data_IF_153915495141
#
_entry.id   IF_153915495141
#
_cell.length_a   1.000
_cell.length_b   1.000
_cell.length_c   1.000
_cell.angle_alpha   90.00
_cell.angle_beta   90.00
_cell.angle_gamma   90.00
#
_symmetry.space_group_name_H-M   'P 1'
#
loop_
_entity.id
_entity.type
_entity.pdbx_description
1 polymer ?
#
# COMPACT_ATOMS: atom_id res chain seq x y z
N UNK A 1 -24.20 -3.06 8.70
CA UNK A 1 -23.81 -1.80 8.56
C UNK A 1 -24.41 -1.48 7.16
N UNK A 2 -25.39 -0.61 7.46
CA UNK A 2 -26.45 -0.24 6.11
C UNK A 2 -25.71 0.96 5.13
N UNK A 3 -25.15 1.56 4.34
CA UNK A 3 -24.60 1.79 3.82
C UNK A 3 -25.90 2.54 3.09
N UNK A 4 -26.50 3.67 2.39
CA UNK A 4 -27.60 3.99 1.38
C UNK A 4 -26.07 4.15 -0.24
N UNK A 5 -27.41 3.98 -0.87
CA UNK A 5 -26.62 4.24 -2.04
C UNK A 5 -26.16 5.69 -2.14
N UNK A 6 -26.84 6.56 -1.98
CA UNK A 6 -26.63 7.81 -1.32
C UNK A 6 -25.50 8.22 -1.10
N UNK A 7 -25.19 7.70 0.11
CA UNK A 7 -23.96 7.79 1.14
C UNK A 7 -22.64 7.07 0.53
N UNK A 8 -22.56 5.91 -0.32
CA UNK A 8 -21.83 5.31 -1.34
C UNK A 8 -21.52 6.21 -2.42
N UNK A 9 -22.19 6.66 -3.29
CA UNK A 9 -22.49 7.94 -4.38
C UNK A 9 -21.52 9.15 -4.14
N UNK A 10 -21.67 9.68 -2.52
CA UNK A 10 -20.91 10.83 -2.00
C UNK A 10 -19.48 10.42 -1.72
N UNK A 11 -19.34 9.05 -1.21
CA UNK A 11 -18.23 8.75 -0.35
C UNK A 11 -17.13 8.81 -2.15
N UNK A 12 -17.87 7.83 -3.06
CA UNK A 12 -16.88 7.62 -4.46
C UNK A 12 -16.56 9.01 -4.67
N UNK A 13 -17.54 10.09 -4.66
CA UNK A 13 -17.32 11.61 -5.50
C UNK A 13 -16.31 12.48 -5.09
N UNK A 14 -16.16 12.09 -3.09
CA UNK A 14 -15.14 12.73 -2.83
C UNK A 14 -14.08 12.15 -3.29
N UNK A 15 -13.45 10.78 -3.19
CA UNK A 15 -12.82 10.67 -3.14
C UNK A 15 -11.80 10.31 -4.69
N UNK A 16 -12.42 10.39 -6.00
CA UNK A 16 -12.73 11.02 -7.17
C UNK A 16 -12.25 12.50 -7.21
N UNK A 17 -12.53 13.04 -6.24
CA UNK A 17 -12.64 14.66 -6.50
C UNK A 17 -10.99 15.49 -6.09
N UNK A 18 -10.91 14.56 -4.87
CA UNK A 18 -9.22 14.54 -4.27
C UNK A 18 -8.55 14.02 -4.87
N UNK A 19 -7.96 14.70 -6.63
CA UNK A 19 -7.02 14.09 -7.59
C UNK A 19 -5.62 15.49 -7.66
N UNK A 20 -5.37 15.32 -5.97
CA UNK A 20 -4.13 16.28 -5.92
C UNK A 20 -2.48 15.37 -5.90
N UNK A 21 -1.58 15.69 -6.60
CA UNK A 21 -0.33 15.20 -6.50
C UNK A 21 0.50 16.24 -6.33
N UNK A 22 2.05 16.21 -5.91
CA UNK A 22 2.67 17.05 -5.81
C UNK A 22 4.16 15.94 -6.50
N UNK A 23 4.78 17.16 -7.71
CA UNK A 23 5.61 16.74 -8.21
C UNK A 23 6.63 17.98 -8.65
N UNK A 24 7.86 17.90 -8.49
CA UNK A 24 8.62 18.90 -8.54
C UNK A 24 8.71 20.36 -7.80
N UNK A 25 7.76 20.13 -6.44
CA UNK A 25 7.52 21.02 -5.38
C UNK A 25 6.26 21.78 -6.16
N UNK A 26 5.72 21.85 -6.98
CA UNK A 26 4.13 22.22 -7.85
C UNK A 26 3.28 21.27 -7.31
N UNK A 27 1.88 21.68 -7.10
CA UNK A 27 1.07 20.89 -7.09
C UNK A 27 0.28 20.75 -8.41
N UNK A 28 -0.02 19.48 -8.86
CA UNK A 28 -0.98 19.74 -9.62
C UNK A 28 -2.33 18.97 -9.63
N UNK A 29 -3.41 18.91 -10.16
CA UNK A 29 -4.67 18.62 -9.97
C UNK A 29 -5.13 17.17 -11.28
N UNK A 30 -5.35 16.34 -11.06
CA UNK A 30 -6.04 15.10 -12.46
C UNK A 30 -7.03 15.70 -12.80
N UNK A 31 -7.46 16.58 -13.20
CA UNK A 31 -9.02 16.63 -13.80
C UNK A 31 -9.97 15.95 -14.89
N UNK A 32 -8.93 14.73 -15.00
CA UNK A 32 -9.33 13.79 -15.67
C UNK A 32 -9.17 12.29 -15.99
N UNK A 33 -9.70 11.39 -15.83
CA UNK A 33 -9.53 9.79 -15.47
C UNK A 33 -9.20 9.43 -14.24
N UNK A 34 -8.82 8.07 -13.61
CA UNK A 34 -8.84 7.93 -12.49
C UNK A 34 -7.45 7.63 -12.01
N UNK A 35 -7.17 8.40 -11.18
CA UNK A 35 -5.19 8.56 -10.21
C UNK A 35 -4.88 6.92 -10.24
N UNK A 36 -3.71 7.07 -11.08
CA UNK A 36 -3.10 5.86 -10.23
C UNK A 36 -2.43 5.89 -9.31
N UNK A 37 -3.23 4.63 -8.09
CA UNK A 37 -2.99 4.28 -7.09
C UNK A 37 -4.19 4.98 -6.36
N UNK A 38 -5.27 5.46 -6.48
CA UNK A 38 -6.18 5.29 -5.97
C UNK A 38 -6.43 3.81 -6.13
N UNK A 39 -7.12 3.84 -4.92
CA UNK A 39 -7.55 2.14 -4.28
C UNK A 39 -8.92 1.70 -5.45
N UNK A 40 -9.63 2.32 -5.71
CA UNK A 40 -11.14 2.42 -6.09
C UNK A 40 -10.94 2.74 -7.57
N UNK A 41 -9.83 3.08 -7.80
CA UNK A 41 -10.34 3.19 -9.42
C UNK A 41 -9.98 2.23 -10.25
N UNK A 42 -9.22 1.05 -9.59
CA UNK A 42 -9.16 -0.22 -10.99
C UNK A 42 -10.52 -0.39 -10.56
N UNK A 43 -11.54 -0.85 -9.71
CA UNK A 43 -12.84 -1.28 -10.19
C UNK A 43 -13.92 -0.16 -10.64
N UNK A 44 -13.58 1.00 -10.54
CA UNK A 44 -14.61 1.92 -11.12
C UNK A 44 -13.99 1.85 -12.55
N UNK A 45 -12.47 1.71 -12.98
CA UNK A 45 -12.77 1.44 -14.61
C UNK A 45 -12.94 0.29 -15.38
N UNK A 46 -13.13 -0.81 -14.48
CA UNK A 46 -13.65 -2.25 -14.84
C UNK A 46 -14.93 -1.94 -15.20
N UNK A 47 -15.84 -1.00 -13.96
CA UNK A 47 -17.16 -0.84 -14.16
C UNK A 47 -17.19 -0.15 -15.67
N UNK A 48 -16.66 0.80 -16.31
CA UNK A 48 -16.76 1.52 -16.86
C UNK A 48 -16.29 1.13 -18.25
N UNK A 49 -15.44 0.10 -18.49
CA UNK A 49 -14.73 -0.59 -19.49
C UNK A 49 -16.10 -1.16 -20.00
N UNK A 50 -16.76 -2.70 -18.90
CA UNK A 50 -17.75 -3.51 -18.87
C UNK A 50 -19.08 -2.91 -19.78
N UNK A 51 -19.20 -1.37 -19.13
CA UNK A 51 -20.13 -0.75 -19.76
C UNK A 51 -19.94 -0.33 -21.37
N UNK A 52 -19.05 -0.06 -22.14
CA UNK A 52 -18.81 0.06 -23.27
C UNK A 52 -18.73 -1.29 -24.10
N UNK A 53 -17.91 -2.13 -23.55
CA UNK A 53 -17.82 -3.57 -23.91
C UNK A 53 -18.85 -4.29 -24.35
N UNK A 54 -20.07 -4.27 -23.22
CA UNK A 54 -21.09 -4.71 -23.54
C UNK A 54 -22.02 -4.12 -24.90
N UNK A 55 -21.67 -2.93 -25.35
CA UNK A 55 -22.53 -2.55 -25.93
C UNK A 55 -21.99 -2.64 -28.20
N UNK A 56 -20.62 -2.48 -27.68
CA UNK A 56 -19.68 -2.77 -28.99
C UNK A 56 -19.42 -4.22 -29.52
N UNK A 57 -19.33 -5.06 -28.60
CA UNK A 57 -19.29 -6.57 -28.46
C UNK A 57 -20.95 -6.58 -29.67
N UNK A 58 -20.46 -7.90 -31.01
CA UNK A 58 -21.68 -8.50 -31.59
C UNK A 58 -21.02 -9.79 -31.88
N UNK A 59 -22.07 -10.64 -33.21
CA UNK A 59 -21.87 -11.74 -33.19
C UNK A 59 -20.40 -12.26 -33.54
N UNK A 60 -20.36 -11.26 -34.73
CA UNK A 60 -18.68 -11.92 -35.31
C UNK A 60 -17.55 -12.18 -34.30
N UNK A 61 -17.78 -11.64 -33.02
CA UNK A 61 -16.81 -12.08 -31.99
C UNK A 61 -16.74 -13.47 -31.38
N UNK A 62 -15.77 -14.02 -31.72
CA UNK A 62 -15.87 -15.12 -30.86
C UNK A 62 -15.16 -15.78 -29.36
N UNK A 63 -14.36 -14.52 -29.38
CA UNK A 63 -13.75 -14.45 -27.85
C UNK A 63 -13.69 -12.87 -28.19
N UNK A 64 -13.83 -12.65 -26.44
CA UNK A 64 -13.31 -11.47 -25.87
C UNK A 64 -13.10 -11.47 -24.29
N UNK A 65 -11.50 -11.47 -24.20
CA UNK A 65 -11.29 -11.49 -22.68
C UNK A 65 -10.41 -10.37 -22.38
N UNK A 66 -10.95 -9.83 -21.17
CA UNK A 66 -10.11 -8.75 -20.83
C UNK A 66 -9.42 -9.02 -19.78
N UNK A 67 -7.85 -8.71 -19.14
CA UNK A 67 -7.36 -8.36 -17.99
C UNK A 67 -6.92 -6.98 -17.85
N UNK A 68 -7.86 -6.23 -17.08
CA UNK A 68 -7.57 -4.85 -16.41
C UNK A 68 -8.06 -3.98 -17.72
N UNK A 69 -6.82 -3.83 -18.57
CA UNK A 69 -6.51 -3.27 -19.51
C UNK A 69 -6.32 -4.10 -20.92
N UNK A 70 -5.26 -4.92 -20.94
CA UNK A 70 -5.30 -5.69 -21.92
C UNK A 70 -6.35 -6.55 -22.08
N UNK A 71 -6.87 -6.65 -23.78
CA UNK A 71 -7.89 -7.24 -24.23
C UNK A 71 -7.12 -8.71 -25.27
N UNK A 72 -7.58 -9.47 -25.69
CA UNK A 72 -7.29 -10.45 -26.10
C UNK A 72 -8.75 -11.06 -26.99
N UNK A 73 -8.90 -10.62 -27.90
CA UNK A 73 -10.15 -10.56 -29.52
C UNK A 73 -9.59 -11.64 -30.43
N UNK A 74 -10.63 -12.34 -30.60
CA UNK A 74 -10.89 -13.44 -31.50
C UNK A 74 -12.02 -12.93 -32.47
N UNK A 75 -12.30 -12.46 -33.63
CA UNK A 75 -13.34 -12.52 -34.31
C UNK A 75 -13.06 -13.79 -35.53
N UNK A 76 -14.40 -13.82 -36.24
CA UNK A 76 -14.88 -14.84 -37.42
C UNK A 76 -13.93 -14.07 -38.59
N UNK A 77 -13.63 -12.80 -38.92
CA UNK A 77 -12.72 -12.64 -40.01
C UNK A 77 -12.20 -11.40 -39.03
N UNK A 78 -10.56 -10.69 -40.14
CA UNK A 78 -9.82 -9.94 -39.89
C UNK A 78 -10.58 -8.33 -39.54
N UNK A 79 -11.72 -8.23 -40.50
CA UNK A 79 -12.51 -7.14 -40.68
C UNK A 79 -13.35 -7.06 -39.52
N UNK A 80 -14.04 -8.13 -38.88
CA UNK A 80 -14.59 -8.01 -38.08
C UNK A 80 -14.28 -7.63 -36.37
N UNK A 81 -12.88 -8.08 -36.29
CA UNK A 81 -12.41 -7.82 -35.30
C UNK A 81 -12.08 -5.69 -35.51
N UNK A 82 -11.93 -5.34 -37.02
CA UNK A 82 -11.84 -3.89 -37.12
C UNK A 82 -12.37 -3.43 -36.83
N UNK A 83 -13.92 -3.61 -37.23
CA UNK A 83 -15.13 -2.64 -37.07
C UNK A 83 -15.55 -2.84 -35.89
N UNK A 84 -15.06 -4.08 -34.90
CA UNK A 84 -15.42 -4.13 -32.85
C UNK A 84 -14.54 -2.79 -33.15
N UNK A 85 -12.98 -2.64 -33.16
CA UNK A 85 -11.96 -1.58 -32.54
C UNK A 85 -13.00 -0.79 -32.80
N UNK A 86 -13.41 -0.28 -33.90
CA UNK A 86 -13.95 0.89 -34.78
C UNK A 86 -15.30 1.31 -33.56
N UNK A 87 -16.30 0.50 -33.55
CA UNK A 87 -17.32 0.68 -32.61
C UNK A 87 -16.53 1.16 -31.56
N UNK A 88 -15.90 0.76 -30.54
CA UNK A 88 -15.10 0.89 -29.67
C UNK A 88 -14.77 2.11 -29.37
N UNK A 89 -14.03 2.54 -30.58
CA UNK A 89 -13.13 4.02 -30.06
C UNK A 89 -14.16 4.73 -30.36
N UNK A 90 -15.20 4.71 -31.23
CA UNK A 90 -16.62 5.55 -31.64
C UNK A 90 -17.51 5.82 -30.07
N UNK A 91 -17.10 5.20 -28.76
CA UNK A 91 -17.88 5.56 -27.99
C UNK A 91 -17.57 6.32 -26.53
N UNK A 92 -16.13 7.13 -27.04
CA UNK A 92 -16.05 8.15 -25.99
C UNK A 92 -14.95 8.35 -26.48
N UNK A 93 -14.41 9.52 -27.20
CA UNK A 93 -13.34 10.23 -28.00
C UNK A 93 -12.01 10.50 -27.19
N UNK A 94 -12.31 10.27 -25.64
CA UNK A 94 -11.25 10.30 -24.87
C UNK A 94 -10.96 9.12 -24.10
N UNK A 95 -11.06 7.82 -24.88
CA UNK A 95 -10.82 6.42 -24.38
C UNK A 95 -10.54 6.08 -25.96
N UNK A 96 -9.13 5.54 -26.02
CA UNK A 96 -8.71 5.01 -26.81
C UNK A 96 -8.24 3.86 -27.17
N UNK A 97 -8.61 2.52 -27.89
CA UNK A 97 -8.35 1.34 -28.05
C UNK A 97 -7.82 1.22 -29.00
N UNK A 98 -6.56 0.34 -28.96
CA UNK A 98 -5.33 0.29 -30.26
C UNK A 98 -5.42 -1.18 -30.10
N UNK A 99 -5.26 -1.88 -31.25
CA UNK A 99 -4.65 -3.19 -31.64
C UNK A 99 -3.55 -3.37 -31.94
N UNK A 100 -3.32 -4.74 -31.41
CA UNK A 100 -1.98 -5.99 -31.67
C UNK A 100 -2.22 -6.77 -32.48
N UNK A 101 -1.24 -7.27 -33.81
CA UNK A 101 -1.67 -7.78 -34.26
C UNK A 101 -0.68 -9.08 -34.09
N UNK A 102 -1.00 -10.48 -34.40
CA UNK A 102 -0.36 -11.71 -34.29
C UNK A 102 0.95 -11.23 -35.44
N UNK A 103 2.45 -11.74 -35.18
CA UNK A 103 3.53 -11.41 -36.17
C UNK A 103 3.28 -12.38 -36.92
N UNK A 104 4.66 -12.34 -38.01
CA UNK A 104 5.09 -12.99 -39.04
C UNK A 104 4.86 -14.37 -38.84
N UNK A 105 5.32 -14.96 -37.41
CA UNK A 105 4.90 -16.16 -37.47
C UNK A 105 4.09 -16.38 -36.42
N UNK A 106 2.65 -16.04 -36.63
CA UNK A 106 1.39 -16.24 -35.77
C UNK A 106 1.28 -15.77 -34.78
N UNK A 107 1.63 -15.53 -33.74
CA UNK A 107 2.47 -15.06 -32.48
C UNK A 107 1.75 -13.83 -31.56
N UNK A 108 0.85 -13.93 -31.10
CA UNK A 108 0.39 -12.11 -30.35
C UNK A 108 1.11 -12.22 -28.76
N UNK A 109 2.09 -11.05 -28.58
CA UNK A 109 1.85 -10.93 -27.29
C UNK A 109 0.45 -11.04 -26.27
N UNK A 110 0.67 -12.00 -25.04
CA UNK A 110 -0.46 -11.47 -24.06
C UNK A 110 -0.11 -11.48 -23.18
N UNK A 111 0.09 -10.45 -22.22
CA UNK A 111 0.36 -10.57 -20.77
C UNK A 111 1.47 -10.89 -21.05
N UNK A 112 2.09 -11.95 -20.17
CA UNK A 112 3.22 -12.75 -19.93
C UNK A 112 4.03 -14.29 -20.87
N UNK A 113 2.96 -13.96 -21.90
CA UNK A 113 2.83 -15.19 -22.84
C UNK A 113 2.81 -14.42 -24.71
N UNK A 114 3.13 -15.29 -25.27
CA UNK A 114 2.71 -15.47 -26.97
C UNK A 114 1.90 -16.20 -27.03
N UNK A 115 1.06 -16.07 -27.79
CA UNK A 115 -0.22 -17.01 -28.27
C UNK A 115 0.12 -16.95 -30.12
N UNK A 116 -0.26 -18.69 -30.18
CA UNK A 116 -0.48 -18.92 -31.40
C UNK A 116 -1.75 -19.75 -31.89
N UNK A 117 -2.42 -19.73 -32.23
CA UNK A 117 -3.10 -20.40 -33.10
C UNK A 117 -3.15 -21.03 -34.14
N UNK A 118 -3.08 -21.99 -33.99
CA UNK A 118 -2.99 -22.52 -36.01
C UNK A 118 -4.01 -24.09 -36.07
N UNK A 119 -4.78 -24.14 -37.13
CA UNK A 119 -5.32 -24.92 -37.30
C UNK A 119 -6.19 -25.73 -35.79
N UNK A 120 -7.17 -25.09 -34.87
CA UNK A 120 -7.35 -25.51 -33.51
C UNK A 120 -6.34 -25.95 -32.91
N UNK A 121 -5.22 -25.71 -33.39
CA UNK A 121 -3.79 -25.63 -31.71
C UNK A 121 -3.22 -24.55 -31.29
N UNK A 122 -3.13 -24.89 -30.00
CA UNK A 122 -2.99 -23.40 -29.62
C UNK A 122 -1.48 -23.85 -28.69
N UNK A 123 -0.95 -22.88 -28.99
CA UNK A 123 0.79 -22.85 -28.78
C UNK A 123 1.06 -21.55 -27.82
N UNK A 124 1.77 -22.03 -26.90
CA UNK A 124 2.02 -20.57 -25.37
C UNK A 124 3.40 -20.63 -25.69
N UNK A 125 4.02 -19.62 -25.59
CA UNK A 125 5.26 -19.48 -25.41
C UNK A 125 5.68 -18.24 -24.07
N UNK A 126 6.25 -18.47 -22.96
CA UNK A 126 6.30 -17.27 -22.41
C UNK A 126 7.17 -16.29 -22.86
N UNK A 127 6.82 -15.00 -22.67
CA UNK A 127 6.71 -13.55 -22.85
C UNK A 127 7.04 -12.65 -21.96
N UNK A 128 8.18 -11.47 -22.37
CA UNK A 128 8.76 -10.29 -21.28
C UNK A 128 8.39 -9.22 -22.42
N UNK A 129 7.71 -8.22 -21.67
CA UNK A 129 7.42 -7.05 -22.11
C UNK A 129 8.48 -6.46 -22.14
N UNK A 130 8.95 -5.67 -23.22
CA UNK A 130 10.20 -5.19 -23.56
C UNK A 130 10.52 -3.94 -22.94
N UNK A 131 9.72 -3.20 -21.78
CA UNK A 131 9.97 -2.01 -20.91
C UNK A 131 9.90 -2.62 -19.29
N UNK A 132 9.73 -4.17 -19.69
CA UNK A 132 10.20 -4.90 -18.34
C UNK A 132 11.51 -5.01 -18.20
N UNK A 133 12.07 -4.27 -16.77
CA UNK A 133 13.54 -4.49 -16.68
C UNK A 133 13.78 -6.08 -15.73
N UNK A 134 15.10 -6.51 -16.51
CA UNK A 134 15.27 -7.91 -15.79
C UNK A 134 15.94 -7.27 -14.52
N UNK A 135 14.82 -7.25 -13.47
CA UNK A 135 15.28 -6.97 -12.47
C UNK A 135 14.76 -8.70 -11.49
N UNK A 136 15.86 -9.26 -11.03
CA UNK A 136 15.53 -10.13 -9.74
C UNK A 136 15.98 -9.70 -8.54
N UNK A 137 16.21 -10.56 -7.22
CA UNK A 137 16.76 -10.59 -6.38
C UNK A 137 18.00 -10.39 -6.77
N UNK A 138 18.89 -9.93 -7.04
CA UNK A 138 20.69 -10.20 -7.31
C UNK A 138 21.34 -11.41 -6.38
N UNK A 139 22.01 -12.56 -6.94
CA UNK A 139 22.58 -13.07 -6.27
C UNK A 139 23.65 -13.21 -5.06
N UNK A 140 23.94 -11.41 -5.02
CA UNK A 140 25.20 -11.06 -4.29
C UNK A 140 24.42 -10.79 -2.93
N UNK A 141 23.05 -10.22 -3.21
CA UNK A 141 21.99 -9.85 -2.32
C UNK A 141 22.52 -10.48 -0.45
N UNK A 142 22.12 -9.25 -0.13
CA UNK A 142 22.01 -9.88 1.78
C UNK A 142 21.12 -10.37 2.32
N UNK A 143 20.57 -11.00 1.15
CA UNK A 143 18.81 -12.13 1.61
C UNK A 143 19.62 -13.62 1.65
N UNK A 144 19.06 -14.61 2.11
CA UNK A 144 19.19 -16.12 2.37
C UNK A 144 19.64 -16.83 0.85
N UNK A 145 20.47 -17.71 0.91
CA UNK A 145 20.67 -18.61 -0.05
C UNK A 145 19.00 -19.20 -0.70
N UNK A 146 18.30 -19.41 -0.09
CA UNK A 146 16.96 -20.34 -0.14
C UNK A 146 16.11 -19.50 -0.85
N UNK A 147 16.00 -17.91 -0.47
CA UNK A 147 15.14 -16.84 -1.06
C UNK A 147 15.75 -16.72 -2.55
N UNK A 148 16.99 -16.54 -2.72
CA UNK A 148 17.44 -16.34 -3.90
C UNK A 148 17.52 -17.59 -4.87
N UNK A 149 17.74 -18.73 -4.70
CA UNK A 149 17.22 -19.83 -5.00
C UNK A 149 15.86 -20.23 -5.68
N UNK A 150 15.15 -19.95 -4.95
CA UNK A 150 13.31 -19.74 -4.83
C UNK A 150 12.71 -18.57 -6.20
N UNK A 151 13.63 -17.60 -6.18
CA UNK A 151 13.57 -16.96 -6.92
C UNK A 151 13.74 -17.33 -8.69
N UNK A 152 14.77 -17.76 -8.93
CA UNK A 152 15.40 -18.48 -9.94
C UNK A 152 14.36 -19.67 -10.05
N UNK A 153 14.04 -20.65 -9.31
CA UNK A 153 12.94 -21.64 -9.35
C UNK A 153 11.74 -21.23 -9.95
N UNK A 154 11.32 -20.06 -9.13
CA UNK A 154 9.67 -19.35 -9.96
C UNK A 154 9.83 -19.17 -10.86
N UNK A 155 10.69 -18.41 -11.72
CA UNK A 155 10.93 -18.03 -12.80
C UNK A 155 10.97 -19.19 -13.75
N UNK A 156 11.89 -20.33 -14.06
CA UNK A 156 11.81 -21.30 -14.47
C UNK A 156 10.42 -22.13 -14.22
N UNK A 157 9.56 -22.85 -13.33
CA UNK A 157 8.83 -23.04 -13.27
C UNK A 157 7.52 -22.26 -13.93
N UNK A 158 7.84 -20.84 -14.23
CA UNK A 158 6.78 -20.15 -14.39
C UNK A 158 6.86 -20.47 -16.16
N UNK A 159 8.41 -20.22 -16.31
CA UNK A 159 8.41 -20.93 -18.00
C UNK A 159 7.89 -22.10 -18.55
N UNK A 160 8.04 -23.39 -17.70
CA UNK A 160 7.39 -24.70 -17.63
C UNK A 160 6.47 -24.84 -18.12
N UNK A 161 5.25 -23.93 -16.99
CA UNK A 161 4.14 -23.97 -17.08
C UNK A 161 3.39 -23.47 -18.29
N UNK A 162 3.88 -22.52 -19.04
CA UNK A 162 3.49 -21.35 -19.50
C UNK A 162 3.89 -21.88 -21.05
N UNK A 163 5.18 -22.16 -21.30
CA UNK A 163 5.74 -22.63 -23.06
C UNK A 163 5.01 -24.34 -23.30
N UNK A 164 4.42 -24.17 -23.96
CA UNK A 164 4.06 -25.99 -24.70
C UNK A 164 5.74 -26.35 -25.69
N UNK A 165 6.19 -25.87 -25.99
CA UNK A 165 7.49 -26.31 -26.98
C UNK A 165 8.99 -25.39 -25.89
N UNK A 166 9.95 -26.01 -26.55
CA UNK A 166 11.15 -25.64 -26.49
C UNK A 166 11.38 -24.38 -27.46
N UNK A 167 11.31 -22.77 -26.50
CA UNK A 167 12.19 -21.84 -27.64
C UNK A 167 13.29 -21.45 -27.81
N UNK A 168 14.24 -21.54 -28.46
CA UNK A 168 15.59 -20.83 -28.09
C UNK A 168 15.33 -19.55 -27.99
N UNK A 169 14.57 -18.92 -28.07
CA UNK A 169 14.78 -16.94 -28.12
C UNK A 169 13.88 -16.63 -26.51
N UNK A 170 13.34 -17.77 -26.10
CA UNK A 170 12.94 -17.55 -24.57
C UNK A 170 13.89 -18.83 -23.94
N UNK A 171 14.57 -19.50 -24.08
CA UNK A 171 15.74 -20.01 -23.38
C UNK A 171 16.94 -18.63 -23.00
N UNK A 172 17.67 -18.25 -24.55
CA UNK A 172 18.34 -17.36 -24.39
C UNK A 172 17.77 -16.04 -23.55
N UNK A 173 16.66 -15.86 -23.59
CA UNK A 173 16.45 -14.34 -22.87
C UNK A 173 16.09 -14.60 -21.57
N UNK A 174 15.98 -15.98 -20.72
CA UNK A 174 16.10 -16.61 -19.45
C UNK A 174 17.49 -16.53 -19.23
N UNK A 175 18.10 -17.39 -19.73
CA UNK A 175 19.94 -17.24 -19.65
C UNK A 175 20.14 -15.70 -19.13
N UNK A 176 19.94 -14.99 -20.43
CA UNK A 176 19.77 -13.46 -20.01
C UNK A 176 20.04 -12.51 -19.16
N UNK A 177 18.30 -13.49 -18.45
CA UNK A 177 18.08 -12.70 -17.15
C UNK A 177 18.66 -12.91 -16.07
N UNK A 178 19.07 -14.28 -16.07
CA UNK A 178 19.58 -14.47 -15.04
C UNK A 178 21.33 -14.28 -14.83
N UNK A 179 21.77 -14.34 -15.85
CA UNK A 179 23.18 -13.73 -16.55
C UNK A 179 23.56 -12.23 -15.73
N UNK A 180 22.45 -11.61 -16.05
CA UNK A 180 22.50 -10.07 -15.41
C UNK A 180 22.24 -9.81 -14.03
N UNK A 181 21.50 -10.96 -13.49
CA UNK A 181 21.53 -10.89 -11.95
C UNK A 181 22.27 -11.84 -11.52
N UNK A 182 23.48 -11.95 -11.93
CA UNK A 182 24.93 -12.80 -11.31
C UNK A 182 24.56 -14.12 -10.60
N UNK A 183 22.85 -14.83 -11.64
CA UNK A 183 23.21 -16.11 -11.39
C UNK A 183 23.75 -16.92 -12.73
N UNK A 184 25.01 -17.63 -12.46
CA UNK A 184 25.81 -18.36 -13.32
C UNK A 184 25.05 -19.69 -13.80
N UNK A 185 23.92 -20.22 -12.61
CA UNK A 185 23.85 -21.77 -12.81
C UNK A 185 22.28 -21.36 -11.84
N UNK A 186 21.08 -22.29 -12.58
CA UNK A 186 20.26 -22.69 -12.22
C UNK A 186 20.79 -23.39 -10.39
N UNK A 187 20.14 -22.98 -9.23
CA UNK A 187 20.44 -22.96 -7.99
C UNK A 187 20.26 -24.76 -7.22
N UNK A 188 20.77 -25.41 -7.00
CA UNK A 188 20.80 -26.38 -6.98
C UNK A 188 19.80 -26.47 -5.04
N UNK A 189 19.35 -27.85 -4.86
CA UNK A 189 18.65 -27.59 -3.46
C UNK A 189 19.18 -26.57 -1.96
N UNK A 190 18.07 -26.02 -2.16
CA UNK A 190 18.05 -24.89 -1.16
C UNK A 190 17.56 -25.91 -0.15
N UNK A 191 18.15 -25.41 1.14
CA UNK A 191 17.55 -25.37 2.63
C UNK A 191 16.31 -24.58 3.12
N UNK A 192 15.16 -25.23 3.71
CA UNK A 192 14.01 -23.91 3.71
C UNK A 192 14.18 -23.84 5.32
N UNK A 193 13.70 -22.97 5.96
CA UNK A 193 13.46 -22.49 7.10
C UNK A 193 12.17 -23.53 8.02
N UNK A 194 12.46 -24.16 8.56
CA UNK A 194 11.39 -24.82 9.26
C UNK A 194 9.66 -23.92 9.82
N UNK A 195 9.16 -25.06 9.46
CA UNK A 195 7.56 -23.78 9.37
C UNK A 195 6.83 -25.14 9.78
N UNK A 196 6.57 -25.62 10.97
CA UNK A 196 5.06 -25.85 11.61
C UNK A 196 4.17 -25.93 11.11
N UNK A 197 2.72 -26.76 10.83
CA UNK A 197 1.39 -25.99 10.30
C UNK A 197 0.95 -25.58 11.27
N UNK A 198 0.31 -24.38 11.60
CA UNK A 198 -0.53 -23.56 12.49
C UNK A 198 0.63 -22.67 13.13
N UNK A 199 2.15 -23.03 13.06
CA UNK A 199 3.19 -22.23 14.03
C UNK A 199 3.07 -20.86 14.27
N UNK A 200 3.27 -20.30 15.19
CA UNK A 200 3.61 -19.13 15.65
C UNK A 200 5.06 -18.45 15.01
N UNK A 201 4.93 -17.33 14.61
CA UNK A 201 6.08 -16.86 13.51
C UNK A 201 7.12 -16.42 14.27
N UNK A 202 8.10 -17.29 14.52
CA UNK A 202 9.20 -16.63 14.82
C UNK A 202 10.43 -15.94 13.61
N UNK A 203 10.44 -14.45 14.11
CA UNK A 203 11.23 -13.53 13.02
C UNK A 203 12.05 -13.12 13.31
N UNK A 204 13.77 -13.82 12.70
CA UNK A 204 14.69 -13.37 13.41
C UNK A 204 15.85 -12.42 12.08
N UNK A 205 16.41 -11.59 12.56
CA UNK A 205 17.45 -11.01 11.68
C UNK A 205 18.46 -12.18 10.42
N UNK A 206 18.62 -11.51 9.25
CA UNK A 206 19.40 -13.04 8.92
C UNK A 206 20.74 -12.10 8.57
N UNK A 207 21.76 -12.56 9.03
CA UNK A 207 23.05 -12.42 9.72
C UNK A 207 23.91 -13.22 8.81
N UNK A 208 23.24 -14.06 7.84
CA UNK A 208 24.09 -15.21 7.12
C UNK A 208 23.47 -16.55 7.18
N UNK A 209 24.08 -17.07 6.19
CA UNK A 209 23.64 -18.62 5.82
C UNK A 209 23.84 -19.81 6.94
N UNK A 210 25.28 -19.91 7.32
CA UNK A 210 25.56 -20.70 8.62
C UNK A 210 24.67 -20.59 9.97
N UNK A 211 24.46 -18.98 10.31
CA UNK A 211 24.10 -18.77 12.00
C UNK A 211 22.61 -19.32 11.44
N UNK A 212 21.88 -19.07 10.30
CA UNK A 212 20.86 -19.47 10.37
C UNK A 212 20.05 -20.32 10.33
N UNK A 213 21.05 -21.28 9.45
CA UNK A 213 20.83 -22.96 9.47
C UNK A 213 21.11 -23.71 11.05
N UNK A 214 22.01 -23.28 11.62
CA UNK A 214 21.96 -23.51 12.67
C UNK A 214 20.80 -23.29 13.65
N UNK A 215 20.36 -22.05 13.90
CA UNK A 215 18.88 -21.90 14.43
C UNK A 215 17.90 -22.37 13.82
N UNK A 216 17.55 -22.88 12.45
CA UNK A 216 17.18 -24.17 11.88
C UNK A 216 16.88 -25.26 12.16
N UNK A 217 18.15 -25.82 12.50
CA UNK A 217 18.45 -27.24 13.68
C UNK A 217 17.85 -27.21 14.60
N UNK A 218 18.22 -26.06 15.49
CA UNK A 218 17.71 -26.07 16.90
C UNK A 218 16.23 -25.77 17.49
N UNK A 219 15.63 -25.06 16.03
CA UNK A 219 13.71 -25.15 16.15
C UNK A 219 13.65 -26.64 15.90
N UNK A 220 14.01 -27.11 14.60
CA UNK A 220 13.44 -28.54 13.70
C UNK A 220 13.25 -29.03 15.21
N UNK A 221 14.42 -29.25 16.13
CA UNK A 221 14.69 -30.04 17.13
C UNK A 221 13.98 -30.13 18.47
N UNK A 222 13.36 -28.83 18.99
CA UNK A 222 12.96 -27.93 19.66
C UNK A 222 11.49 -29.21 19.91
N UNK A 223 10.94 -29.33 18.80
CA UNK A 223 9.68 -29.69 18.90
C UNK A 223 8.72 -28.74 18.64
N UNK A 224 9.00 -27.26 18.76
CA UNK A 224 7.74 -26.19 19.16
C UNK A 224 6.99 -25.87 17.65
N UNK A 225 5.91 -25.89 17.76
CA UNK A 225 5.15 -25.32 16.73
C UNK A 225 5.51 -23.88 16.33
N UNK A 226 6.78 -23.82 15.59
CA UNK A 226 7.20 -22.81 15.16
C UNK A 226 7.13 -22.76 13.52
N UNK A 227 7.24 -21.47 13.40
CA UNK A 227 7.38 -20.74 12.21
C UNK A 227 8.47 -19.69 11.86
N UNK A 228 10.03 -20.80 10.89
CA UNK A 228 10.98 -19.47 11.43
C UNK A 228 10.80 -18.67 10.03
N UNK A 229 11.38 -16.99 10.72
CA UNK A 229 11.31 -16.72 9.07
C UNK A 229 12.47 -15.86 9.69
N UNK A 230 13.42 -15.51 8.58
CA UNK A 230 14.89 -14.54 8.16
C UNK A 230 14.37 -13.49 7.87
N UNK A 231 14.84 -12.13 8.55
CA UNK A 231 14.54 -10.80 8.03
C UNK A 231 16.10 -10.29 7.31
N UNK A 232 16.08 -10.09 6.24
CA UNK A 232 17.07 -9.04 5.66
C UNK A 232 16.95 -7.83 6.32
N UNK A 233 18.71 -7.69 6.48
CA UNK A 233 18.65 -6.10 6.80
C UNK A 233 18.14 -4.93 6.12
N UNK A 234 17.73 -4.17 6.59
CA UNK A 234 17.49 -2.69 5.51
C UNK A 234 17.94 -2.32 4.65
N UNK A 235 16.96 -1.61 3.66
CA UNK A 235 17.67 -1.55 2.62
C UNK A 235 18.39 -0.10 2.57
N UNK A 236 19.54 0.54 1.73
CA UNK A 236 19.79 2.04 1.67
C UNK A 236 18.62 3.35 1.74
N UNK A 237 17.45 2.65 1.05
CA UNK A 237 16.32 3.60 0.86
C UNK A 237 15.50 3.70 2.28
N UNK A 238 15.38 2.35 2.86
CA UNK A 238 15.07 2.65 4.58
C UNK A 238 15.64 3.16 5.08
N UNK A 239 17.11 3.19 5.22
CA UNK A 239 17.94 3.35 6.65
C UNK A 239 18.22 5.14 6.22
N UNK A 240 17.48 5.39 4.50
CA UNK A 240 18.22 7.04 4.73
C UNK A 240 16.57 8.05 4.19
N UNK A 241 15.78 7.19 3.96
CA UNK A 241 14.13 7.45 3.86
C UNK A 241 13.50 7.61 5.74
N UNK A 242 14.32 6.43 6.44
CA UNK A 242 13.87 6.21 7.65
C UNK A 242 14.22 7.77 8.82
N UNK A 243 12.55 8.25 8.79
CA UNK A 243 12.79 9.40 9.32
C UNK A 243 12.38 8.67 11.34
N UNK A 244 12.71 7.25 11.41
CA UNK A 244 12.52 6.68 12.77
C UNK A 244 13.32 6.42 13.45
N UNK A 245 14.84 7.41 13.33
CA UNK A 245 16.16 7.67 14.07
C UNK A 245 15.60 8.38 15.62
N UNK A 246 14.23 8.54 15.77
CA UNK A 246 14.05 9.20 16.83
C UNK A 246 12.55 9.04 17.78
N UNK A 247 11.99 7.78 17.33
CA UNK A 247 11.31 7.07 17.77
C UNK A 247 11.16 6.25 19.07
N UNK A 248 12.66 6.00 19.46
CA UNK A 248 12.45 4.79 20.55
C UNK A 248 13.60 5.30 21.86
N UNK A 249 13.84 6.61 21.93
CA UNK A 249 14.67 7.78 22.59
C UNK A 249 13.96 8.71 23.18
N UNK A 250 13.20 8.26 24.74
CA UNK A 250 12.48 9.55 24.90
C UNK A 250 14.19 10.24 25.81
N UNK A 251 14.15 11.83 25.45
CA UNK A 251 15.77 12.57 25.48
C UNK A 251 15.41 12.77 27.10
N UNK A 252 14.52 12.35 28.17
CA UNK A 252 14.46 12.62 29.23
C UNK A 252 14.54 11.37 30.31
N UNK A 253 15.18 11.52 31.58
CA UNK A 253 15.13 10.45 32.41
C UNK A 253 13.85 10.27 33.32
N UNK A 254 13.46 11.50 33.45
CA UNK A 254 12.16 11.69 34.14
C UNK A 254 10.91 12.44 33.69
N UNK A 255 10.52 11.79 32.33
CA UNK A 255 9.20 12.71 31.61
C UNK A 255 7.93 11.84 31.83
N UNK A 256 7.79 12.97 32.18
CA UNK A 256 5.97 13.22 33.15
C UNK A 256 5.14 12.50 32.36
N UNK A 257 5.21 11.75 31.01
CA UNK A 257 3.83 11.56 30.27
C UNK A 257 4.40 10.07 29.80
N UNK A 258 5.57 9.68 29.83
CA UNK A 258 6.21 8.00 29.38
C UNK A 258 5.87 7.38 30.90
N UNK A 259 4.57 7.06 31.51
CA UNK A 259 4.35 6.37 32.79
C UNK A 259 4.22 4.59 32.20
N UNK A 260 3.58 4.09 31.96
CA UNK A 260 3.23 2.66 30.67
C UNK A 260 3.74 2.60 29.29
N UNK A 261 4.62 3.57 29.12
CA UNK A 261 5.36 3.56 27.61
C UNK A 261 6.06 5.05 27.12
N UNK A 262 6.32 4.26 25.97
CA UNK A 262 7.10 5.51 25.44
C UNK A 262 6.68 6.29 24.34
N UNK A 263 5.30 7.19 25.05
CA UNK A 263 4.62 8.21 23.95
C UNK A 263 5.19 9.66 23.61
N UNK A 264 5.99 9.85 24.23
CA UNK A 264 6.97 11.41 24.06
C UNK A 264 7.17 11.87 22.97
N UNK A 265 7.95 10.71 21.70
CA UNK A 265 8.15 11.02 20.87
C UNK A 265 7.46 10.57 19.71
N UNK A 266 5.86 9.70 19.84
CA UNK A 266 5.23 8.81 19.10
C UNK A 266 4.95 10.96 18.29
N UNK A 267 4.49 10.37 16.49
CA UNK A 267 4.47 11.84 15.41
C UNK A 267 2.90 10.82 15.00
N UNK A 268 2.36 11.63 14.14
CA UNK A 268 1.46 11.45 13.43
C UNK A 268 0.16 10.29 14.72
N UNK A 269 -0.45 10.92 15.23
CA UNK A 269 -0.96 10.30 16.56
C UNK A 269 -2.24 10.73 17.23
N UNK A 270 -3.25 10.59 17.00
CA UNK A 270 -4.56 10.55 17.50
C UNK A 270 -4.37 10.64 18.71
N UNK A 271 -4.80 11.70 20.22
CA UNK A 271 -4.62 10.80 21.62
C UNK A 271 -6.11 11.34 22.03
N UNK A 272 -6.11 11.08 23.13
CA UNK A 272 -7.08 11.68 23.93
C UNK A 272 -6.70 11.81 25.29
N UNK A 273 -7.47 12.80 25.84
CA UNK A 273 -6.93 13.66 27.22
C UNK A 273 -8.31 13.86 28.21
N UNK A 274 -7.95 13.39 29.25
CA UNK A 274 -9.03 13.54 30.45
C UNK A 274 -8.23 14.33 31.90
N UNK A 275 -9.09 15.44 31.19
CA UNK A 275 -9.40 16.14 32.86
C UNK A 275 -9.10 15.38 34.27
N UNK A 276 -7.63 15.66 34.86
CA UNK A 276 -8.01 14.51 36.22
C UNK A 276 -8.88 15.50 37.60
N UNK A 277 -8.96 17.24 37.31
CA UNK A 277 -10.45 17.57 38.08
C UNK A 277 -11.74 17.32 37.96
N UNK A 278 -12.03 17.08 36.90
CA UNK A 278 -13.36 17.16 36.19
C UNK A 278 -13.69 15.76 35.25
N UNK A 279 -12.75 14.92 35.28
CA UNK A 279 -13.13 13.80 33.87
C UNK A 279 -13.62 14.45 32.27
N UNK A 280 -13.35 15.91 32.35
CA UNK A 280 -13.83 15.93 30.93
C UNK A 280 -12.79 15.85 30.08
N UNK A 281 -13.10 15.21 28.82
CA UNK A 281 -12.48 14.87 27.92
C UNK A 281 -12.26 15.83 26.34
N UNK A 282 -10.84 15.74 25.99
CA UNK A 282 -10.27 16.55 24.79
C UNK A 282 -9.79 15.45 23.54
N UNK A 283 -9.96 14.95 22.53
CA UNK A 283 -9.49 14.30 21.32
C UNK A 283 -8.85 15.57 20.51
N UNK A 284 -7.57 14.95 20.26
CA UNK A 284 -6.43 15.81 19.22
C UNK A 284 -5.95 15.41 18.70
N UNK A 285 -5.27 15.55 17.74
CA UNK A 285 -4.24 14.93 16.83
C UNK A 285 -2.56 16.08 16.69
N UNK A 286 -1.79 15.28 16.66
CA UNK A 286 -0.18 15.90 15.71
C UNK A 286 0.27 14.84 14.94
N UNK A 287 1.29 16.04 14.34
CA UNK A 287 2.42 15.77 13.45
C UNK A 287 3.87 15.56 14.03
N UNK A 288 3.58 16.62 15.02
CA UNK A 288 4.89 16.89 15.72
C UNK A 288 4.75 15.75 17.34
N UNK A 289 6.17 15.72 17.79
CA UNK A 289 6.37 14.70 18.78
C UNK A 289 5.15 14.80 20.04
N UNK A 290 4.65 14.18 19.87
CA UNK A 290 2.99 14.05 21.06
C UNK A 290 3.79 14.91 22.11
N UNK A 291 4.63 14.87 23.09
CA UNK A 291 4.87 16.04 24.29
C UNK A 291 5.11 17.41 23.81
N UNK A 292 5.54 17.74 22.74
CA UNK A 292 5.51 19.27 22.27
C UNK A 292 3.69 19.56 22.44
N UNK A 293 2.93 18.97 21.85
CA UNK A 293 1.45 19.67 21.93
C UNK A 293 1.16 19.17 23.40
N UNK A 294 1.41 18.33 23.88
CA UNK A 294 0.64 17.82 25.35
C UNK A 294 1.34 19.33 26.31
N UNK A 295 3.00 19.70 25.89
CA UNK A 295 3.08 20.66 26.98
C UNK A 295 2.49 21.93 26.47
N UNK A 296 2.16 22.66 25.04
CA UNK A 296 1.18 23.41 24.54
C UNK A 296 0.13 23.38 25.64
N UNK A 297 -0.78 22.51 25.62
CA UNK A 297 -1.93 22.12 26.34
C UNK A 297 -2.05 22.79 27.69
N UNK A 298 -0.76 21.97 28.31
CA UNK A 298 -0.34 22.31 29.76
C UNK A 298 -0.15 24.00 30.11
N UNK A 299 0.66 24.60 28.93
CA UNK A 299 0.94 25.94 29.16
C UNK A 299 -0.57 26.79 29.25
N UNK A 300 -1.29 26.16 28.46
CA UNK A 300 -1.99 26.81 28.08
C UNK A 300 -3.30 26.83 29.59
N UNK A 301 -2.82 25.98 30.34
CA UNK A 301 -3.72 25.38 31.27
C UNK A 301 -3.53 26.06 32.79
N UNK A 302 -2.00 26.03 32.38
CA UNK A 302 -1.61 26.95 33.32
C UNK A 302 -1.29 28.68 33.46
N UNK A 303 -1.87 28.83 32.16
CA UNK A 303 -1.29 30.66 32.01
C UNK A 303 -2.51 30.52 30.86
N UNK A 304 -3.53 30.76 31.61
CA UNK A 304 -5.25 30.67 30.17
C UNK A 304 -5.43 32.25 29.36
N UNK A 305 -4.80 33.34 30.20
CA UNK A 305 -4.44 34.44 29.44
C UNK A 305 -3.68 35.20 28.79
N UNK A 306 -2.35 34.04 28.43
CA UNK A 306 -1.31 34.31 27.56
C UNK A 306 -2.08 33.25 26.31
N UNK A 307 -2.91 32.41 25.98
CA UNK A 307 -3.14 31.73 24.88
C UNK A 307 -4.79 31.87 25.30
N UNK A 308 -5.41 32.42 24.84
CA UNK A 308 -6.96 32.96 25.03
C UNK A 308 -8.00 31.91 23.98
N UNK A 309 -7.02 31.80 22.94
CA UNK A 309 -7.94 30.84 21.59
C UNK A 309 -7.35 29.30 22.07
N UNK A 310 -6.73 28.74 22.55
CA UNK A 310 -7.03 27.35 23.27
C UNK A 310 -7.91 26.81 24.20
N UNK A 311 -8.62 25.45 23.69
CA UNK A 311 -9.33 24.71 24.10
C UNK A 311 -9.23 24.48 25.73
N UNK A 312 -7.87 24.78 26.07
CA UNK A 312 -7.57 24.32 27.45
C UNK A 312 -7.80 25.38 28.29
N UNK A 313 -7.63 26.72 27.36
CA UNK A 313 -7.58 27.80 28.62
C UNK A 313 -9.23 28.19 28.60
N UNK A 314 -9.78 27.71 27.73
CA UNK A 314 -10.96 28.30 28.06
C UNK A 314 -11.64 27.02 28.97
N UNK A 315 -11.41 25.66 28.89
CA UNK A 315 -11.72 25.00 29.91
C UNK A 315 -11.34 25.24 31.07
N UNK A 316 -9.98 25.09 31.63
CA UNK A 316 -9.80 26.80 32.49
C UNK A 316 -10.33 27.49 33.48
N UNK A 317 -10.97 28.13 32.01
CA UNK A 317 -11.91 29.08 33.22
C UNK A 317 -12.47 29.04 33.19
N UNK A 318 -13.92 27.97 32.73
CA UNK A 318 -14.48 27.67 32.63
C UNK A 318 -15.35 26.72 34.11
N UNK A 319 -13.91 25.67 33.91
CA UNK A 319 -14.23 24.81 34.96
C UNK A 319 -13.62 24.46 36.47
N UNK A 320 -12.46 25.24 36.36
CA UNK A 320 -11.43 25.49 37.62
C UNK A 320 -10.67 26.60 37.94
N UNK A 321 -11.35 27.97 37.63
CA UNK A 321 -11.30 29.20 37.83
C UNK A 321 -10.49 29.41 39.17
N UNK A 322 -11.03 29.18 40.34
CA UNK A 322 -10.77 29.39 41.78
C UNK A 322 -9.62 28.29 42.36
N UNK A 323 -9.57 26.91 41.68
CA UNK A 323 -8.87 26.27 41.78
C UNK A 323 -7.00 25.86 41.28
N UNK A 324 -6.41 25.12 41.99
CA UNK A 324 -5.14 25.14 40.95
C UNK A 324 -5.31 24.32 40.10
N UNK A 325 -4.23 24.50 38.91
CA UNK A 325 -4.13 24.19 37.49
C UNK A 325 -3.93 22.56 37.42
N UNK A 326 -5.51 22.06 36.97
CA UNK A 326 -5.21 20.47 37.26
C UNK A 326 -4.57 19.69 36.32
N UNK A 327 -4.02 18.85 37.13
CA UNK A 327 -3.04 17.84 35.37
C UNK A 327 -3.83 16.76 34.41
N UNK A 328 -3.75 16.15 33.92
CA UNK A 328 -4.45 15.30 32.90
C UNK A 328 -3.81 13.91 32.63
N UNK A 329 -4.09 13.24 32.16
CA UNK A 329 -4.35 11.93 31.30
C UNK A 329 -4.07 11.71 30.15
N UNK A 330 -3.48 11.02 29.33
CA UNK A 330 -3.22 10.31 28.00
C UNK A 330 -3.01 9.34 27.22
N UNK A 331 -4.53 9.44 26.83
CA UNK A 331 -4.55 7.92 26.41
C UNK A 331 -3.99 8.12 24.64
N UNK A 332 -3.35 7.20 24.17
CA UNK A 332 -2.94 7.41 22.50
C UNK A 332 -3.88 6.21 21.95
N UNK A 333 -4.79 6.88 21.14
CA UNK A 333 -6.17 5.82 20.69
C UNK A 333 -5.59 5.78 19.07
N UNK A 334 -5.00 6.26 17.98
CA UNK A 334 -4.14 5.97 16.91
C UNK A 334 -2.55 6.04 17.20
N UNK A 335 -1.78 5.50 16.31
CA UNK A 335 -0.56 5.74 16.28
C UNK A 335 -0.04 5.26 14.53
N UNK A 336 1.02 6.27 14.41
CA UNK A 336 1.16 6.21 13.03
C UNK A 336 0.49 7.01 11.75
N UNK A 337 -0.18 7.79 11.67
CA UNK A 337 -0.82 8.18 10.84
C UNK A 337 -0.02 9.65 9.87
N UNK A 338 0.44 9.44 9.13
CA UNK A 338 1.39 9.78 8.52
C UNK A 338 1.05 11.21 7.41
N UNK A 339 -0.20 10.46 6.90
CA UNK A 339 -1.16 11.43 5.72
C UNK A 339 -1.99 12.08 7.10
N UNK A 340 -2.13 13.53 6.76
CA UNK A 340 -2.69 14.57 7.41
C UNK A 340 -4.17 14.08 7.04
N UNK A 341 -4.84 14.02 5.40
CA UNK A 341 -6.31 13.99 5.96
C UNK A 341 -6.69 12.54 6.47
N UNK A 342 -6.00 11.43 6.55
CA UNK A 342 -6.14 9.97 6.79
C UNK A 342 -6.18 10.72 8.75
N UNK A 343 -4.94 11.21 8.90
CA UNK A 343 -5.05 12.05 10.52
C UNK A 343 -6.20 12.56 10.92
N UNK A 344 -6.95 13.32 10.35
CA UNK A 344 -8.02 14.54 10.98
C UNK A 344 -8.97 13.70 10.23
N UNK A 345 -9.33 12.57 9.62
CA UNK A 345 -10.71 11.87 9.34
C UNK A 345 -10.59 10.72 10.71
N UNK A 346 -9.42 10.33 11.16
CA UNK A 346 -9.44 9.62 12.69
C UNK A 346 -9.52 10.79 13.61
N UNK A 347 -8.82 11.89 13.62
CA UNK A 347 -9.68 12.64 14.86
C UNK A 347 -10.85 13.14 15.03
N UNK A 348 -11.51 13.45 13.77
CA UNK A 348 -13.09 13.47 13.45
C UNK A 348 -14.41 12.68 14.08
N UNK A 349 -13.29 11.16 13.16
CA UNK A 349 -13.84 9.60 14.31
C UNK A 349 -14.35 9.03 15.62
N UNK A 350 -12.68 9.89 16.28
CA UNK A 350 -12.55 10.05 17.83
C UNK A 350 -13.28 10.87 18.80
N UNK A 351 -13.23 11.81 18.25
CA UNK A 351 -14.21 13.07 18.63
C UNK A 351 -16.01 12.68 18.55
N UNK A 352 -16.60 12.09 17.28
CA UNK A 352 -17.59 11.62 17.15
C UNK A 352 -17.93 10.43 18.53
N UNK A 353 -16.75 9.59 18.47
CA UNK A 353 -17.30 8.18 18.87
C UNK A 353 -16.99 8.58 20.67
N UNK A 354 -16.36 9.74 21.23
CA UNK A 354 -15.84 10.01 22.01
C UNK A 354 -16.89 11.22 23.04
N UNK A 355 -17.35 12.17 21.85
CA UNK A 355 -18.35 13.21 22.50
C UNK A 355 -17.51 13.97 23.48
N UNK A 356 -16.08 14.32 23.03
CA UNK A 356 -15.43 15.51 24.27
C UNK A 356 -15.71 17.02 24.49
N UNK A 357 -15.68 17.38 25.64
CA UNK A 357 -16.46 18.25 26.02
C UNK A 357 -15.74 19.51 26.02
N UNK A 358 -13.97 19.35 26.12
CA UNK A 358 -13.10 20.70 26.29
C UNK A 358 -13.24 21.10 24.42
N UNK A 359 -13.27 19.77 23.27
CA UNK A 359 -12.82 20.29 22.07
C UNK A 359 -13.83 21.97 21.57
N UNK A 360 -13.91 22.70 20.60
CA UNK A 360 -14.24 23.68 20.33
C UNK A 360 -15.03 23.32 18.91
N UNK A 361 -15.42 21.74 18.41
CA UNK A 361 -15.78 21.93 17.31
C UNK A 361 -15.44 22.13 16.27
N UNK A 362 -14.52 23.23 16.09
CA UNK A 362 -14.08 24.00 15.26
C UNK A 362 -12.95 22.43 14.07
N UNK A 363 -12.46 22.12 14.75
CA UNK A 363 -11.45 20.80 14.83
C UNK A 363 -11.93 19.61 13.34
N UNK A 364 -13.57 19.62 13.49
CA UNK A 364 -14.53 18.89 12.54
C UNK A 364 -14.78 19.72 11.10
N UNK A 365 -14.59 21.25 11.37
CA UNK A 365 -14.60 22.04 10.35
C UNK A 365 -13.07 22.05 9.27
N UNK A 366 -11.76 21.69 9.87
CA UNK A 366 -11.08 21.53 9.30
C UNK A 366 -10.72 20.49 8.38
N UNK A 367 -11.45 19.84 8.84
CA UNK A 367 -11.53 18.18 8.08
C UNK A 367 -12.55 18.75 6.23
N UNK A 368 -13.27 19.48 6.38
CA UNK A 368 -14.36 19.73 5.42
C UNK A 368 -13.09 20.52 4.60
N UNK A 369 -12.42 21.41 5.18
CA UNK A 369 -11.33 22.31 4.21
C UNK A 369 -10.17 21.42 3.51
N UNK A 370 -10.14 20.27 4.42
CA UNK A 370 -9.20 19.02 3.06
C UNK A 370 -9.54 18.20 2.62
N UNK A 371 -10.86 18.14 2.21
CA UNK A 371 -12.01 17.38 1.36
C UNK A 371 -12.76 18.10 0.60
N UNK A 372 -11.90 19.42 0.36
CA UNK A 372 -12.61 20.52 -1.30
C UNK A 372 -11.49 20.44 -1.44
#
# INVERSE_FOLDING_TARGET
MDFSADDIKTMITSVLSCNVFRFNNKFYEQRRGLAMGNRIAPLLAIIFLDHIEKISLTSEILLYKRYIDDVFVIGTTKMDVEAALERLNDFDPRVSFTIERPDDNGYLPFLNTRVRITSGQKEWLWYKKPASANILVHSRSAHPNYVKANVVRNLMKTKHKLCTTTDVTVETTITRILDENGYNMIPAAAWFPYSAADGLPLVLPYVGDRPARAVNQVVKQSGLPIRLVFRPPPTLKQLLTSTSLYEDKCPEASCQYCINGKICQLRGTVYLIRCSGCGEKYVGETMRPLRKRLDEHRRALLNPSSYPSESFSRHRTLRHTHEQAPTFTVIVLHRHLTQTLERKVMEAMEIRRHNPEINSKEELREVLGLIS
#
